data_IF_651709031821
#
_entry.id   IF_651709031821
#
_cell.length_a   1.000
_cell.length_b   1.000
_cell.length_c   1.000
_cell.angle_alpha   90.00
_cell.angle_beta   90.00
_cell.angle_gamma   90.00
#
_symmetry.space_group_name_H-M   'P 1'
#
loop_
_entity.id
_entity.type
_entity.pdbx_description
1 polymer ?
#
# COMPACT_ATOMS: atom_id res chain seq x y z
N UNK A 1 -19.97 3.33 8.80
CA UNK A 1 -19.15 2.22 8.86
C UNK A 1 -18.35 3.15 8.24
N UNK A 2 -16.92 2.85 8.58
CA UNK A 2 -15.83 3.56 7.55
C UNK A 2 -16.00 2.41 6.17
N UNK A 3 -14.90 3.19 5.33
CA UNK A 3 -15.09 2.13 4.01
C UNK A 3 -13.69 1.59 4.12
N UNK A 4 -13.63 0.21 3.85
CA UNK A 4 -12.72 -0.71 3.68
C UNK A 4 -11.22 -0.39 1.88
N UNK A 5 -10.42 0.00 2.34
CA UNK A 5 -9.30 -0.26 1.36
C UNK A 5 -7.90 -1.32 1.69
N UNK A 6 -7.28 -1.62 0.45
CA UNK A 6 -6.40 -2.51 0.32
C UNK A 6 -5.16 -1.97 -0.15
N UNK A 7 -4.26 -2.34 0.53
CA UNK A 7 -2.69 -1.78 0.29
C UNK A 7 -2.04 -2.87 -0.25
N UNK A 8 -2.01 -2.79 -1.61
CA UNK A 8 -1.29 -3.46 -2.16
C UNK A 8 -0.02 -3.49 -2.48
N UNK A 9 1.27 -3.98 -2.16
CA UNK A 9 2.45 -3.58 -2.32
C UNK A 9 3.18 -4.23 -4.02
N UNK A 10 4.07 -3.99 -4.71
CA UNK A 10 4.25 -3.69 -5.53
C UNK A 10 6.15 -3.79 -5.17
N UNK A 11 6.57 -4.88 -5.73
CA UNK A 11 7.98 -4.65 -5.79
C UNK A 11 8.58 -5.09 -7.05
N UNK A 12 7.77 -4.38 -8.23
CA UNK A 12 8.25 -4.23 -9.84
C UNK A 12 8.27 -5.55 -10.03
N UNK A 13 8.23 -6.70 -9.86
CA UNK A 13 8.03 -8.24 -10.37
C UNK A 13 7.01 -8.72 -9.86
N UNK A 14 6.50 -8.89 -8.49
CA UNK A 14 5.62 -9.35 -7.55
C UNK A 14 4.57 -8.13 -6.76
N UNK A 15 3.27 -8.46 -7.10
CA UNK A 15 2.26 -8.35 -6.39
C UNK A 15 1.96 -8.71 -5.18
N UNK A 16 2.18 -8.21 -3.68
CA UNK A 16 1.80 -8.68 -2.68
C UNK A 16 0.18 -8.41 -2.05
N UNK A 17 -0.63 -9.04 -2.65
CA UNK A 17 -2.22 -7.90 -2.30
C UNK A 17 -2.44 -8.12 -0.64
N UNK A 18 -2.91 -7.10 -0.23
CA UNK A 18 -3.14 -6.96 0.98
C UNK A 18 -4.69 -7.58 1.25
N UNK A 19 -5.15 -8.83 2.19
CA UNK A 19 -6.56 -9.36 2.51
C UNK A 19 -6.64 -8.83 3.41
N UNK A 20 -6.03 -8.51 4.26
CA UNK A 20 -6.89 -7.49 5.37
C UNK A 20 -7.56 -6.31 5.53
N UNK A 21 -7.21 -5.75 4.71
CA UNK A 21 -7.87 -4.01 4.48
C UNK A 21 -7.48 -3.36 5.72
N UNK A 22 -7.68 -1.90 5.25
CA UNK A 22 -7.71 -1.06 6.21
C UNK A 22 -9.28 -0.43 6.50
N UNK A 23 -9.89 -0.40 7.29
CA UNK A 23 -10.97 0.36 7.56
C UNK A 23 -10.47 1.75 8.09
N UNK A 24 -11.26 3.00 7.19
CA UNK A 24 -10.52 4.18 7.26
C UNK A 24 -11.75 5.04 7.32
N UNK A 25 -11.74 6.00 7.71
CA UNK A 25 -12.90 7.23 7.26
C UNK A 25 -12.93 7.55 5.80
N UNK A 26 -11.41 7.49 4.85
CA UNK A 26 -11.56 7.91 3.50
C UNK A 26 -10.42 7.63 2.60
N UNK A 27 -9.73 7.85 1.33
CA UNK A 27 -8.76 7.64 0.70
C UNK A 27 -7.34 8.41 1.82
N UNK A 28 -7.75 9.42 1.66
CA UNK A 28 -6.28 9.98 2.42
C UNK A 28 -5.92 9.70 3.89
N UNK A 29 -6.60 9.38 4.72
CA UNK A 29 -6.61 8.69 6.02
C UNK A 29 -5.85 7.36 5.16
N UNK A 30 -6.24 6.48 4.12
CA UNK A 30 -5.96 5.08 3.57
C UNK A 30 -4.21 5.84 3.32
N UNK A 31 -4.30 6.75 2.47
CA UNK A 31 -2.96 7.00 1.96
C UNK A 31 -1.52 7.87 2.94
N UNK A 32 -2.31 7.86 4.07
CA UNK A 32 -1.45 8.45 5.00
C UNK A 32 -0.93 7.60 6.07
N UNK A 33 -1.77 6.24 6.22
CA UNK A 33 -1.38 4.96 6.49
C UNK A 33 -0.58 4.39 5.65
N UNK A 34 -0.85 4.19 4.61
CA UNK A 34 0.14 3.73 3.25
C UNK A 34 1.40 4.19 3.88
N UNK A 35 1.76 5.10 3.81
CA UNK A 35 2.56 5.93 3.95
C UNK A 35 3.94 5.96 5.03
N UNK A 36 3.06 5.68 6.36
CA UNK A 36 3.33 5.24 7.74
C UNK A 36 4.09 3.76 7.31
N UNK A 37 3.30 2.87 6.50
CA UNK A 37 3.77 1.20 6.90
C UNK A 37 5.10 1.56 6.30
N UNK A 38 5.32 2.48 4.82
CA UNK A 38 6.46 2.68 4.18
C UNK A 38 7.65 2.95 4.60
N UNK A 39 7.45 4.00 6.01
CA UNK A 39 8.49 4.48 6.49
C UNK A 39 8.93 3.10 7.28
N UNK A 40 8.39 2.79 8.38
CA UNK A 40 8.44 1.19 8.93
C UNK A 40 9.48 0.08 8.00
N UNK A 41 8.77 0.00 6.92
CA UNK A 41 9.32 -0.89 6.28
C UNK A 41 10.98 -0.31 5.60
N UNK A 42 10.83 0.54 5.44
CA UNK A 42 12.14 1.68 4.73
C UNK A 42 13.45 1.72 6.26
N UNK A 43 12.29 2.12 7.47
CA UNK A 43 13.56 2.14 8.52
C UNK A 43 13.89 0.52 9.07
N UNK A 44 12.98 -0.53 8.35
CA UNK A 44 13.30 -2.04 9.17
C UNK A 44 14.42 -2.09 8.01
N UNK A 45 14.71 -2.05 7.05
CA UNK A 45 15.88 -2.40 5.77
C UNK A 45 15.13 -3.41 5.03
N UNK A 46 13.85 -3.93 5.16
CA UNK A 46 12.99 -5.09 4.70
C UNK A 46 12.74 -4.80 2.66
N UNK A 47 13.02 -3.20 2.45
CA UNK A 47 13.23 -3.07 0.64
C UNK A 47 14.04 -3.65 -0.14
N UNK A 48 15.62 -4.50 0.89
CA UNK A 48 16.57 -4.70 0.54
C UNK A 48 16.47 -5.77 -0.56
N UNK A 49 15.57 -6.59 -1.01
CA UNK A 49 14.81 -7.55 -2.14
C UNK A 49 14.28 -7.07 -3.13
N UNK A 50 13.80 -5.92 -3.42
CA UNK A 50 12.63 -5.64 -4.59
C UNK A 50 13.75 -5.63 -5.96
N UNK A 51 13.27 -6.04 -6.83
CA UNK A 51 13.47 -6.08 -8.50
C UNK A 51 13.17 -4.74 -9.44
N UNK A 52 12.44 -3.89 -8.51
CA UNK A 52 12.05 -2.68 -8.98
C UNK A 52 12.23 -1.37 -7.75
N UNK A 53 11.60 -0.44 -8.13
CA UNK A 53 11.01 0.74 -7.40
C UNK A 53 9.14 0.01 -6.75
N UNK A 54 9.48 0.15 -5.77
CA UNK A 54 8.19 -0.20 -4.87
C UNK A 54 7.25 0.65 -4.74
N UNK A 55 6.30 0.34 -5.00
CA UNK A 55 5.02 0.65 -4.93
C UNK A 55 3.63 0.08 -4.36
N UNK A 56 2.69 1.53 -3.90
CA UNK A 56 1.75 0.90 -3.26
C UNK A 56 0.80 1.24 -3.92
N UNK A 57 -0.65 -0.03 -4.02
CA UNK A 57 -1.50 0.50 -4.70
C UNK A 57 -2.77 0.54 -3.79
N UNK A 58 -3.68 1.93 -3.43
CA UNK A 58 -4.38 1.76 -2.84
C UNK A 58 -6.23 0.95 -3.48
N UNK A 59 -6.38 0.39 -3.01
CA UNK A 59 -7.87 -0.67 -3.73
C UNK A 59 -9.09 0.14 -3.21
N UNK A 60 -10.22 0.02 -3.95
CA UNK A 60 -11.37 -0.26 -3.01
C UNK A 60 -11.57 -1.29 -2.76
N UNK A 61 -12.82 -1.89 -1.83
CA UNK A 61 -13.60 -3.23 -1.97
C UNK A 61 -14.11 -3.91 -2.80
N UNK A 62 -14.37 -2.83 -3.89
CA UNK A 62 -14.49 -3.39 -5.17
C UNK A 62 -13.50 -4.17 -6.38
N UNK A 63 -12.19 -3.72 -5.55
CA UNK A 63 -10.82 -4.12 -6.02
C UNK A 63 -9.94 -2.92 -7.27
N UNK A 64 -11.13 -1.77 -6.99
CA UNK A 64 -10.47 -0.78 -8.37
C UNK A 64 -9.70 -0.21 -7.55
N UNK A 65 -8.42 -0.02 -8.66
CA UNK A 65 -7.18 1.28 -8.32
C UNK A 65 -8.13 2.39 -7.88
N UNK A 66 -7.77 3.51 -6.49
CA UNK A 66 -8.32 4.45 -6.20
C UNK A 66 -6.90 5.24 -6.13
N UNK A 67 -5.53 4.95 -6.08
CA UNK A 67 -4.32 5.39 -6.21
C UNK A 67 -2.87 4.50 -6.14
N UNK A 68 -2.21 5.43 -6.87
CA UNK A 68 -0.97 4.41 -6.56
C UNK A 68 0.52 5.35 -5.94
N UNK A 69 1.35 4.78 -5.15
CA UNK A 69 2.36 5.55 -4.75
C UNK A 69 3.45 4.94 -5.04
N UNK A 70 4.61 5.65 -5.35
CA UNK A 70 6.07 5.01 -5.92
C UNK A 70 6.82 5.16 -4.53
N UNK A 71 7.41 4.16 -4.13
CA UNK A 71 7.97 4.35 -3.10
C UNK A 71 9.77 4.17 -3.48
N UNK A 72 9.83 5.96 -3.74
CA UNK A 72 11.78 6.17 -4.19
C UNK A 72 12.57 6.47 -2.73
#
# INVERSE_FOLDING_TARGET
MAPRFYLDLIDGDETVPDEGGLETSDLDAATAHAQDVLREIRMAGRLTGAHGPWEIVIRDARGRPLRRIAVS
#
